data_IF_371582030762
#
_entry.id   IF_371582030762
#
_cell.length_a   1.000
_cell.length_b   1.000
_cell.length_c   1.000
_cell.angle_alpha   90.00
_cell.angle_beta   90.00
_cell.angle_gamma   90.00
#
_symmetry.space_group_name_H-M   'P 1'
#
loop_
_entity.id
_entity.type
_entity.pdbx_description
1 polymer ?
#
# COMPACT_ATOMS: atom_id res chain seq x y z
N UNK A 1 11.55 -3.35 0.91
CA UNK A 1 11.24 -4.39 2.38
C UNK A 1 10.89 -5.80 1.81
N UNK A 2 11.92 -6.59 2.34
CA UNK A 2 11.34 -8.04 2.45
C UNK A 2 10.61 -8.62 2.57
N UNK A 3 10.03 -9.54 2.06
CA UNK A 3 8.75 -10.39 3.01
C UNK A 3 9.11 -11.08 3.60
N UNK A 4 10.21 -11.75 3.91
CA UNK A 4 11.23 -12.66 4.65
C UNK A 4 11.16 -12.11 5.87
N UNK A 5 11.47 -10.75 6.02
CA UNK A 5 12.10 -10.06 6.98
C UNK A 5 10.77 -9.76 7.95
N UNK A 6 10.01 -9.52 7.32
CA UNK A 6 8.72 -9.12 7.69
C UNK A 6 8.11 -10.29 8.49
N UNK A 7 8.04 -10.95 7.64
CA UNK A 7 7.32 -12.60 8.43
C UNK A 7 7.99 -13.10 9.38
N UNK A 8 9.76 -13.01 9.74
CA UNK A 8 10.37 -12.98 10.84
C UNK A 8 9.55 -12.19 12.02
N UNK A 9 9.70 -11.01 11.49
CA UNK A 9 9.14 -10.19 12.91
C UNK A 9 7.90 -10.66 13.21
N UNK A 10 7.24 -10.62 12.56
CA UNK A 10 5.75 -11.30 12.96
C UNK A 10 5.84 -12.50 13.44
N UNK A 11 6.76 -13.72 13.15
CA UNK A 11 7.14 -14.93 13.89
C UNK A 11 7.56 -14.63 15.45
N UNK A 12 8.53 -13.75 15.55
CA UNK A 12 8.91 -13.42 16.73
C UNK A 12 7.76 -12.62 17.72
N UNK A 13 7.42 -11.86 17.18
CA UNK A 13 6.40 -11.04 17.94
C UNK A 13 4.91 -11.76 18.56
N UNK A 14 4.59 -12.95 17.77
CA UNK A 14 3.22 -13.91 17.98
C UNK A 14 3.80 -14.88 18.73
N UNK A 15 5.40 -15.43 18.53
CA UNK A 15 6.10 -16.67 19.26
C UNK A 15 5.72 -17.66 18.59
N UNK A 16 5.91 -17.78 17.14
CA UNK A 16 5.37 -18.56 16.09
C UNK A 16 6.72 -19.64 15.83
N UNK A 17 7.33 -20.42 16.90
CA UNK A 17 8.92 -20.75 16.63
C UNK A 17 8.57 -21.85 15.31
N UNK A 18 7.78 -22.60 15.15
CA UNK A 18 7.88 -23.28 14.15
C UNK A 18 7.60 -22.86 13.06
N UNK A 19 7.03 -21.49 12.96
CA UNK A 19 7.03 -20.81 11.71
C UNK A 19 8.44 -20.32 11.92
N UNK A 20 8.76 -19.40 12.36
CA UNK A 20 10.13 -19.19 12.51
C UNK A 20 11.20 -19.84 12.09
N UNK A 21 11.29 -20.97 12.11
CA UNK A 21 12.48 -22.37 11.82
C UNK A 21 12.56 -22.35 10.57
N UNK A 22 11.16 -22.74 10.05
CA UNK A 22 10.68 -22.75 8.44
C UNK A 22 11.52 -21.44 7.05
N UNK A 23 10.90 -20.36 7.57
CA UNK A 23 11.39 -19.09 6.89
C UNK A 23 12.59 -18.99 6.21
N UNK A 24 13.62 -19.77 6.87
CA UNK A 24 15.20 -19.50 6.28
C UNK A 24 15.08 -20.81 5.41
N UNK A 25 14.73 -21.82 5.24
CA UNK A 25 14.61 -22.66 4.27
C UNK A 25 12.91 -23.57 4.19
N UNK A 26 11.99 -23.52 3.43
CA UNK A 26 10.89 -23.58 3.16
C UNK A 26 10.84 -24.90 2.84
N UNK A 27 11.93 -25.64 2.07
CA UNK A 27 11.73 -27.17 1.35
C UNK A 27 11.88 -27.83 2.59
N UNK A 28 11.91 -27.65 3.79
CA UNK A 28 12.22 -28.35 5.10
C UNK A 28 10.52 -28.17 5.84
N UNK A 29 10.00 -27.43 5.41
CA UNK A 29 8.25 -27.15 5.55
C UNK A 29 7.55 -28.52 5.62
N UNK A 30 6.57 -28.52 6.90
CA UNK A 30 5.74 -29.24 6.28
C UNK A 30 4.54 -28.75 5.85
N UNK A 31 3.47 -29.42 4.93
CA UNK A 31 2.40 -28.66 4.37
C UNK A 31 1.44 -27.97 5.11
N UNK A 32 1.44 -28.10 6.46
CA UNK A 32 0.55 -26.76 7.30
C UNK A 32 0.96 -26.15 7.63
N UNK A 33 2.76 -25.74 7.74
CA UNK A 33 3.81 -24.55 7.96
C UNK A 33 3.91 -24.31 6.67
N UNK A 34 3.58 -24.58 5.17
CA UNK A 34 3.05 -23.73 4.32
C UNK A 34 2.23 -23.07 4.03
N UNK A 35 0.74 -23.84 4.59
CA UNK A 35 0.06 -23.21 4.53
C UNK A 35 -0.08 -21.70 5.73
N UNK A 36 0.28 -22.35 6.33
CA UNK A 36 0.54 -21.04 7.70
C UNK A 36 1.54 -19.79 7.07
N UNK A 37 2.83 -20.13 6.46
CA UNK A 37 3.47 -19.25 5.54
C UNK A 37 2.30 -18.21 4.74
N UNK A 38 1.93 -19.35 3.73
CA UNK A 38 1.02 -18.22 2.63
C UNK A 38 0.08 -17.66 3.04
N UNK A 39 -0.82 -17.88 4.26
CA UNK A 39 -1.36 -17.45 5.29
C UNK A 39 -0.95 -15.45 5.45
N UNK A 40 0.51 -15.99 5.93
CA UNK A 40 1.30 -14.66 6.34
C UNK A 40 1.33 -14.21 5.30
N UNK A 41 1.65 -14.53 4.16
CA UNK A 41 2.07 -14.13 2.72
C UNK A 41 0.76 -13.05 2.34
N UNK A 42 -0.64 -13.82 2.40
CA UNK A 42 -1.91 -13.09 2.16
C UNK A 42 -2.06 -11.65 3.05
N UNK A 43 -1.99 -11.66 4.08
CA UNK A 43 -1.78 -10.81 5.52
C UNK A 43 -0.96 -9.57 4.89
N UNK A 44 0.49 -10.04 4.10
CA UNK A 44 1.21 -8.80 4.16
C UNK A 44 0.28 -8.37 2.94
N UNK A 45 0.42 -8.47 1.66
CA UNK A 45 -0.42 -8.16 0.55
C UNK A 45 -1.81 -7.75 1.10
N UNK A 46 -2.58 -8.18 1.83
CA UNK A 46 -4.08 -7.34 2.95
C UNK A 46 -3.57 -6.02 3.26
N UNK A 47 -2.30 -6.32 3.76
CA UNK A 47 -1.91 -4.60 5.01
C UNK A 47 -1.00 -3.48 3.68
N UNK A 48 -0.68 -4.40 2.67
CA UNK A 48 -0.38 -3.23 1.75
C UNK A 48 -0.98 -3.02 1.06
N UNK A 49 -2.35 -2.95 0.97
CA UNK A 49 -3.57 -2.63 0.34
C UNK A 49 -4.42 -1.90 1.05
N UNK A 50 -4.08 -2.19 2.13
CA UNK A 50 -4.60 -1.01 3.24
C UNK A 50 -3.95 0.50 3.70
N UNK A 51 -2.43 0.09 3.73
CA UNK A 51 -1.79 1.50 3.74
C UNK A 51 -1.89 2.36 2.34
N UNK A 52 -1.67 1.89 1.11
CA UNK A 52 -1.76 2.17 -0.07
C UNK A 52 -3.82 2.69 -0.22
N UNK A 53 -4.89 2.73 0.31
CA UNK A 53 -5.91 2.70 0.15
C UNK A 53 -6.19 4.03 1.36
N UNK A 54 -5.39 4.22 2.19
CA UNK A 54 -6.35 4.38 3.37
C UNK A 54 -5.09 5.65 3.94
N UNK A 55 -3.85 5.18 4.08
CA UNK A 55 -2.72 5.94 4.57
C UNK A 55 -1.20 6.63 3.19
N UNK A 56 -0.72 5.66 2.85
CA UNK A 56 -0.23 6.10 1.47
C UNK A 56 -0.19 5.75 0.42
N UNK A 57 -1.41 7.05 -0.15
CA UNK A 57 -1.82 6.41 -1.71
C UNK A 57 -0.16 6.56 -2.96
N UNK A 58 -0.04 5.27 -3.44
CA UNK A 58 0.79 5.09 -4.53
C UNK A 58 -0.05 5.80 -5.89
N UNK A 59 0.76 6.39 -6.29
CA UNK A 59 0.31 7.68 -7.52
C UNK A 59 1.55 7.24 -8.96
N UNK A 60 0.48 7.18 -9.67
CA UNK A 60 0.96 6.56 -11.21
C UNK A 60 0.39 7.87 -12.40
N UNK A 61 1.65 7.76 -13.02
CA UNK A 61 1.31 8.63 -14.56
C UNK A 61 1.23 8.42 -15.83
N UNK A 62 0.44 8.09 -16.31
CA UNK A 62 0.43 7.51 -18.25
C UNK A 62 0.19 8.90 -19.14
N UNK A 63 1.18 9.07 -20.04
CA UNK A 63 0.68 9.47 -21.34
C UNK A 63 -0.30 8.67 -22.18
N UNK A 64 -1.77 9.25 -22.27
CA UNK A 64 -2.32 8.84 -23.38
C UNK A 64 -3.44 9.59 -24.22
N UNK A 65 -3.65 9.60 -25.47
CA UNK A 65 -4.19 10.37 -26.51
C UNK A 65 -5.95 9.58 -25.62
N UNK A 66 -6.73 11.04 -25.94
CA UNK A 66 -7.91 11.28 -25.36
C UNK A 66 -8.80 12.28 -26.89
N UNK A 67 -9.98 12.08 -26.54
CA UNK A 67 -10.78 12.44 -27.59
C UNK A 67 -12.09 12.69 -26.67
N UNK A 68 -12.44 13.84 -27.52
CA UNK A 68 -13.53 14.54 -27.05
C UNK A 68 -15.24 13.85 -27.10
N UNK A 69 -14.93 12.88 -27.89
CA UNK A 69 -16.27 11.93 -28.40
C UNK A 69 -16.18 10.63 -27.45
N UNK A 70 -15.21 10.24 -27.11
CA UNK A 70 -14.60 9.32 -26.78
C UNK A 70 -14.60 8.65 -24.97
N UNK A 71 -15.02 7.86 -24.34
CA UNK A 71 -14.37 7.48 -23.06
C UNK A 71 -13.44 6.58 -23.03
N UNK A 72 -12.14 6.78 -22.09
CA UNK A 72 -11.14 6.23 -22.18
C UNK A 72 -11.25 5.26 -21.08
N UNK A 73 -11.21 3.63 -21.75
CA UNK A 73 -11.71 2.69 -19.89
C UNK A 73 -10.47 2.58 -19.48
N UNK A 74 -10.68 2.18 -18.05
CA UNK A 74 -9.15 1.98 -17.33
C UNK A 74 -8.86 0.93 -17.44
N UNK A 75 -8.68 -0.22 -18.68
CA UNK A 75 -8.27 -0.97 -19.10
C UNK A 75 -6.91 -0.45 -19.86
N UNK A 76 -7.30 0.73 -21.07
CA UNK A 76 -6.75 1.46 -21.61
C UNK A 76 -5.46 2.55 -20.62
N UNK A 77 -6.05 2.58 -19.77
CA UNK A 77 -5.03 3.71 -19.12
C UNK A 77 -4.24 2.84 -18.16
N UNK A 78 -4.71 1.46 -17.72
CA UNK A 78 -3.36 0.96 -17.19
C UNK A 78 -3.95 -0.77 -16.90
N UNK A 79 -3.26 -1.79 -17.20
CA UNK A 79 -3.46 -3.14 -16.80
C UNK A 79 -3.66 -3.23 -15.63
N UNK A 80 -3.25 -2.99 -14.63
CA UNK A 80 -3.29 -2.67 -12.90
C UNK A 80 -4.42 -2.25 -12.67
N UNK A 81 -5.18 -2.64 -11.61
CA UNK A 81 -6.45 -2.00 -11.05
C UNK A 81 -6.30 -0.15 -10.52
N UNK A 82 -6.93 0.72 -11.11
CA UNK A 82 -6.83 1.78 -10.79
C UNK A 82 -7.81 2.22 -9.49
N UNK A 83 -7.37 2.85 -8.12
CA UNK A 83 -8.05 3.39 -7.01
C UNK A 83 -8.61 4.17 -7.53
N UNK A 84 -8.36 5.38 -8.29
CA UNK A 84 -9.03 6.61 -8.48
C UNK A 84 -8.10 7.78 -8.64
N UNK A 85 -9.01 8.53 -10.06
CA UNK A 85 -8.19 9.13 -10.95
C UNK A 85 -8.09 10.60 -10.37
N UNK A 86 -6.84 10.96 -10.03
CA UNK A 86 -6.74 12.24 -9.19
C UNK A 86 -6.43 13.79 -10.06
N UNK A 87 -5.82 13.40 -11.47
CA UNK A 87 -5.58 14.82 -11.87
C UNK A 87 -5.45 13.72 -13.84
N UNK A 88 -6.06 15.00 -14.74
CA UNK A 88 -6.06 14.97 -16.09
C UNK A 88 -5.34 16.46 -16.59
N UNK A 89 -4.15 16.46 -17.29
CA UNK A 89 -3.63 17.50 -17.41
C UNK A 89 -2.72 17.26 -19.11
N UNK A 90 -2.79 18.24 -19.79
CA UNK A 90 -2.49 18.35 -21.15
C UNK A 90 -0.82 18.62 -21.06
N UNK A 91 -0.30 18.73 -22.23
CA UNK A 91 1.11 18.28 -22.66
C UNK A 91 1.22 19.59 -22.22
N UNK A 92 1.01 20.88 -21.66
CA UNK A 92 1.56 22.04 -21.34
C UNK A 92 1.59 22.06 -19.66
N UNK A 93 1.05 21.07 -19.22
CA UNK A 93 0.25 20.85 -17.63
C UNK A 93 -0.58 21.62 -17.21
N UNK A 94 -1.64 22.33 -17.90
CA UNK A 94 -2.83 22.88 -17.22
C UNK A 94 -3.59 21.42 -17.20
N UNK A 95 -4.95 21.92 -16.42
CA UNK A 95 -5.59 21.28 -15.71
C UNK A 95 -6.63 20.76 -16.92
N UNK A 96 -7.09 19.56 -17.33
CA UNK A 96 -8.21 19.38 -17.99
C UNK A 96 -9.20 18.77 -16.96
N UNK A 97 -10.52 19.34 -17.54
CA UNK A 97 -11.61 18.92 -17.21
C UNK A 97 -12.06 17.60 -17.54
N UNK A 98 -12.50 17.09 -16.44
CA UNK A 98 -12.67 15.32 -16.92
C UNK A 98 -14.10 14.94 -15.46
N UNK A 99 -14.33 13.87 -16.13
CA UNK A 99 -15.63 13.01 -15.67
C UNK A 99 -15.46 11.61 -15.33
N UNK A 100 -15.46 10.55 -13.79
CA UNK A 100 -15.03 9.69 -13.86
C UNK A 100 -16.71 8.59 -13.95
N UNK A 101 -16.83 8.15 -14.93
CA UNK A 101 -17.71 6.96 -15.70
C UNK A 101 -17.19 5.40 -14.62
N UNK A 102 -18.26 4.35 -15.01
CA UNK A 102 -18.31 3.49 -14.61
C UNK A 102 -17.35 2.68 -15.07
N UNK A 103 -16.77 3.26 -16.14
CA UNK A 103 -15.64 1.94 -17.00
C UNK A 103 -14.70 3.04 -17.44
N UNK A 104 -14.52 4.30 -17.10
CA UNK A 104 -13.42 5.17 -17.65
C UNK A 104 -13.56 6.49 -17.39
N UNK A 105 -12.32 7.25 -17.89
CA UNK A 105 -12.85 8.75 -17.83
C UNK A 105 -13.03 9.14 -19.35
N UNK A 106 -14.06 10.53 -19.13
CA UNK A 106 -14.03 11.24 -19.74
C UNK A 106 -13.96 12.64 -20.24
N UNK A 107 -13.32 12.83 -20.82
CA UNK A 107 -13.13 14.07 -21.35
C UNK A 107 -13.52 15.36 -22.08
N UNK A 108 -13.75 16.23 -22.40
CA UNK A 108 -14.50 17.71 -23.59
C UNK A 108 -12.84 17.77 -24.41
N UNK A 109 -11.78 17.23 -23.99
CA UNK A 109 -10.14 17.32 -24.81
C UNK A 109 -10.16 17.01 -25.75
N UNK A 110 -9.56 16.97 -26.74
CA UNK A 110 -9.45 16.18 -27.47
C UNK A 110 -7.29 16.53 -28.02
N UNK A 111 -6.51 15.26 -27.60
CA UNK A 111 -5.08 15.50 -27.59
C UNK A 111 -4.56 14.52 -26.83
N UNK A 112 -2.91 14.47 -26.60
CA UNK A 112 -2.61 13.63 -25.59
C UNK A 112 -2.45 14.35 -24.16
N UNK A 113 -2.58 13.54 -23.14
CA UNK A 113 -2.76 14.10 -21.85
C UNK A 113 -2.22 13.51 -21.08
N UNK A 114 -1.70 13.53 -20.14
CA UNK A 114 -0.79 12.66 -18.85
C UNK A 114 -2.49 12.77 -17.60
N UNK A 115 -2.33 11.45 -17.51
CA UNK A 115 -3.25 11.04 -16.74
C UNK A 115 -2.94 10.59 -15.05
N UNK A 116 -3.01 11.48 -13.91
CA UNK A 116 -2.25 10.75 -12.91
C UNK A 116 -3.43 9.99 -12.13
N UNK A 117 -3.44 8.79 -11.58
CA UNK A 117 -4.37 8.07 -10.73
C UNK A 117 -3.43 7.49 -9.50
N UNK A 118 -4.39 6.86 -8.28
CA UNK A 118 -4.01 5.84 -7.48
C UNK A 118 -4.18 4.32 -7.95
N UNK A 119 -2.81 3.46 -7.17
CA UNK A 119 -3.22 2.41 -7.86
C UNK A 119 -2.68 1.66 -6.26
N UNK A 120 -3.17 0.19 -6.52
CA UNK A 120 -3.05 -0.50 -5.61
C UNK A 120 -1.72 -0.91 -5.64
N UNK A 121 -0.97 -1.58 -4.43
CA UNK A 121 0.74 -2.15 -4.77
C UNK A 121 0.64 -3.15 -5.44
N UNK A 122 1.71 -4.08 -6.11
CA UNK A 122 2.03 -5.60 -6.54
C UNK A 122 1.75 -6.57 -5.57
N UNK A 123 1.07 -7.66 -5.71
CA UNK A 123 1.14 -8.55 -4.84
C UNK A 123 2.66 -9.24 -4.86
N UNK A 124 2.59 -9.71 -3.21
CA UNK A 124 4.06 -10.27 -3.63
C UNK A 124 4.05 -11.74 -2.68
N UNK A 125 5.33 -12.37 -3.19
CA UNK A 125 4.99 -13.71 -2.78
C UNK A 125 6.42 -13.64 -1.30
N UNK A 126 6.30 -14.85 -1.23
CA UNK A 126 7.29 -15.18 0.10
C UNK A 126 8.98 -14.37 -0.02
N UNK A 127 9.29 -15.36 -1.18
CA UNK A 127 10.50 -14.52 -1.67
C UNK A 127 10.74 -13.03 -2.48
N UNK A 128 9.63 -12.78 -2.69
CA UNK A 128 9.61 -10.87 -2.88
C UNK A 128 9.96 -9.53 -2.05
N UNK A 129 9.68 -8.68 -2.95
CA UNK A 129 9.87 -7.63 -1.82
C UNK A 129 9.02 -6.68 -2.31
N UNK A 130 8.66 -5.52 -1.31
CA UNK A 130 7.69 -4.53 -1.16
C UNK A 130 8.49 -3.17 -1.62
N UNK A 131 8.23 -2.51 -2.93
CA UNK A 131 9.36 -1.56 -3.43
C UNK A 131 8.58 -0.13 -3.26
N UNK A 132 7.12 -0.06 -3.31
CA UNK A 132 6.51 1.12 -3.02
C UNK A 132 6.43 1.86 -2.16
N UNK A 133 6.71 1.01 -0.95
CA UNK A 133 6.90 1.48 0.64
C UNK A 133 8.40 2.25 0.88
N UNK A 134 9.20 1.66 0.39
CA UNK A 134 10.84 1.60 0.67
C UNK A 134 10.92 2.85 1.70
N UNK A 135 10.53 3.88 1.17
CA UNK A 135 11.36 5.45 2.03
C UNK A 135 10.42 5.99 2.61
N UNK A 136 9.45 5.61 3.17
CA UNK A 136 8.78 6.09 4.24
C UNK A 136 7.88 4.61 5.31
N UNK A 137 8.13 3.12 4.96
CA UNK A 137 7.76 2.01 5.82
C UNK A 137 8.87 1.44 6.33
N UNK A 138 9.18 0.82 7.07
CA UNK A 138 10.15 0.10 7.79
C UNK A 138 9.09 -1.65 7.87
N UNK A 139 9.92 -2.89 8.11
CA UNK A 139 9.40 -3.58 8.19
C UNK A 139 8.98 -4.26 9.38
N UNK A 140 9.02 -3.16 10.79
CA UNK A 140 9.08 -3.38 11.98
C UNK A 140 7.06 -2.80 11.84
N UNK A 141 6.79 -1.76 11.19
CA UNK A 141 5.19 -1.18 11.16
C UNK A 141 4.49 -2.30 10.35
N UNK A 142 5.12 -2.62 8.70
CA UNK A 142 4.49 -3.94 8.04
C UNK A 142 4.14 -5.13 9.36
N UNK A 143 5.36 -5.69 9.70
CA UNK A 143 4.97 -6.45 10.53
C UNK A 143 3.44 -6.45 11.70
N UNK A 144 3.57 -5.19 12.56
CA UNK A 144 2.74 -5.09 13.60
C UNK A 144 1.01 -5.11 12.42
N UNK A 145 1.05 -4.41 11.00
CA UNK A 145 -0.32 -4.87 10.71
C UNK A 145 -0.48 -5.96 10.05
N UNK A 146 0.09 -7.03 10.10
CA UNK A 146 0.28 -8.33 9.22
C UNK A 146 0.05 -9.25 10.98
N UNK A 147 0.49 -8.94 11.84
CA UNK A 147 0.70 -9.37 13.03
C UNK A 147 -1.17 -9.24 13.72
N UNK A 148 -1.70 -8.04 13.87
CA UNK A 148 -3.22 -8.09 13.27
C UNK A 148 -3.76 -8.39 12.60
N UNK A 149 -4.10 -8.91 11.57
CA UNK A 149 -4.64 -9.50 10.70
C UNK A 149 -4.74 -10.90 10.51
N UNK A 150 -3.57 -11.44 10.54
CA UNK A 150 -3.24 -12.85 11.01
C UNK A 150 -3.94 -13.27 12.47
N UNK A 151 -4.22 -12.73 13.28
CA UNK A 151 -4.71 -12.91 14.83
C UNK A 151 -6.28 -13.10 14.58
N UNK A 152 -6.73 -11.65 14.20
CA UNK A 152 -7.76 -11.73 13.56
C UNK A 152 -8.21 -12.58 12.98
N UNK A 153 -7.49 -13.06 11.45
CA UNK A 153 -8.19 -14.48 10.97
C UNK A 153 -7.89 -15.77 11.65
N UNK A 154 -7.23 -15.82 12.91
CA UNK A 154 -6.77 -16.84 13.57
C UNK A 154 -8.44 -16.65 15.16
N UNK A 155 -9.12 -15.47 14.38
CA UNK A 155 -10.33 -15.79 15.99
C UNK A 155 -9.88 -15.12 17.15
N UNK A 156 -8.44 -14.52 17.13
CA UNK A 156 -8.13 -13.79 18.90
C UNK A 156 -8.07 -12.27 18.43
N UNK A 157 -9.31 -11.97 18.72
CA UNK A 157 -9.94 -10.26 18.37
C UNK A 157 -8.71 -9.67 19.31
N UNK A 158 -8.63 -9.87 20.58
CA UNK A 158 -8.45 -9.32 22.22
C UNK A 158 -7.13 -8.69 21.54
N UNK A 159 -6.26 -9.77 20.95
CA UNK A 159 -4.87 -9.66 20.73
C UNK A 159 -4.20 -9.32 19.46
N UNK A 160 -5.68 -9.24 18.33
CA UNK A 160 -5.64 -8.33 17.17
C UNK A 160 -5.81 -6.70 17.03
N UNK A 161 -6.85 -6.60 18.24
CA UNK A 161 -6.72 -5.01 18.35
C UNK A 161 -5.84 -4.30 19.01
N UNK A 162 -5.20 -4.63 19.58
CA UNK A 162 -3.84 -4.41 20.09
C UNK A 162 -2.75 -4.27 19.38
N UNK A 163 -2.84 -5.52 18.65
CA UNK A 163 -1.51 -4.93 17.39
C UNK A 163 -2.08 -3.56 16.22
N UNK A 164 -3.72 -3.68 15.90
CA UNK A 164 -3.68 -2.89 15.29
C UNK A 164 -3.68 -1.29 15.88
N UNK A 165 -3.94 -1.40 17.09
CA UNK A 165 -3.44 0.30 17.53
C UNK A 165 -2.78 0.57 17.38
N UNK A 166 -1.34 -0.34 17.45
CA UNK A 166 0.31 0.14 17.34
C UNK A 166 0.42 0.42 16.10
N UNK A 167 0.31 -0.38 15.44
CA UNK A 167 -0.19 -0.19 13.76
C UNK A 167 -0.47 1.09 13.39
N UNK A 168 -1.84 1.38 13.69
CA UNK A 168 -2.41 2.55 13.40
C UNK A 168 -1.42 4.28 13.95
N UNK A 169 -0.97 3.77 15.09
CA UNK A 169 -0.21 4.62 15.59
C UNK A 169 0.76 5.09 15.00
N UNK A 170 1.84 4.22 14.47
CA UNK A 170 2.92 4.41 13.85
C UNK A 170 2.69 4.67 12.72
N UNK A 171 1.96 4.34 11.88
CA UNK A 171 1.39 4.89 10.77
C UNK A 171 0.96 6.79 10.85
N UNK A 172 -0.12 6.80 11.63
CA UNK A 172 -0.65 8.21 11.98
C UNK A 172 0.47 8.75 12.14
N UNK A 173 2.40 8.61 12.63
CA UNK A 173 3.14 8.96 13.08
C UNK A 173 3.74 9.81 12.04
N UNK A 174 4.11 8.87 10.84
CA UNK A 174 4.72 9.10 9.44
C UNK A 174 3.51 9.66 8.67
N UNK A 175 2.33 9.76 8.57
CA UNK A 175 1.55 10.30 7.61
C UNK A 175 1.18 11.85 8.48
N UNK A 176 1.74 12.09 9.40
CA UNK A 176 1.47 13.50 9.82
C UNK A 176 2.02 14.63 9.07
N UNK A 177 1.28 15.36 8.19
CA UNK A 177 2.20 16.47 7.75
C UNK A 177 3.05 17.12 8.87
N UNK A 178 4.83 17.49 9.04
CA UNK A 178 5.46 18.33 9.67
C UNK A 178 4.97 19.81 9.47
N UNK A 179 3.73 19.98 10.90
CA UNK A 179 3.63 20.98 10.78
C UNK A 179 4.93 21.97 11.40
N UNK A 180 5.85 22.81 10.53
CA UNK A 180 6.75 23.37 10.92
C UNK A 180 6.10 24.25 12.18
N UNK A 181 6.63 24.04 13.36
CA UNK A 181 6.22 25.18 14.62
C UNK A 181 7.15 26.05 14.34
N UNK A 182 7.14 27.79 14.12
CA UNK A 182 7.85 28.31 13.84
C UNK A 182 7.42 29.35 15.38
N UNK A 183 8.57 28.79 16.59
CA UNK A 183 8.66 29.43 17.42
C UNK A 183 8.67 30.45 17.22
N UNK A 184 8.04 31.61 17.59
CA UNK A 184 8.30 33.07 17.78
C UNK A 184 9.43 34.04 17.75
N UNK A 185 10.23 34.03 17.67
CA UNK A 185 11.43 34.86 18.27
C UNK A 185 11.72 35.98 19.18
N UNK A 186 11.68 34.64 20.56
CA UNK A 186 11.58 35.89 21.67
C UNK A 186 12.41 37.63 21.79
N UNK A 187 11.83 38.32 21.23
CA UNK A 187 12.65 39.48 21.66
C UNK A 187 12.85 39.62 22.99
N UNK A 188 14.68 39.23 23.28
CA UNK A 188 15.04 40.34 24.76
C UNK A 188 15.00 41.74 24.40
N UNK A 189 14.12 42.18 25.32
CA UNK A 189 14.51 43.60 26.25
C UNK A 189 15.12 43.57 26.80
#
# INVERSE_FOLDING_TARGET
MEVKKILKNVATYLQLLDISNVLDDLSKATDEQTEEVNLLVSCVNYVSNLIATNYLKLYKTVKKFVSASYEITFENIDTEPILDIVSVKDMYGDKVPFSITQSGVKTNYSGYVNITYSHFPAEVEFSGKILEFKTKLNERIFAYGVASEYLFIKGNIDDSSMWDTRFKRELLTLTRPGHSVKIPARKFV
#
